data_IF_322973008339
#
_entry.id   IF_322973008339
#
_cell.length_a   1.000
_cell.length_b   1.000
_cell.length_c   1.000
_cell.angle_alpha   90.00
_cell.angle_beta   90.00
_cell.angle_gamma   90.00
#
_symmetry.space_group_name_H-M   'P 1'
#
loop_
_entity.id
_entity.type
_entity.pdbx_description
1 polymer ?
#
# COMPACT_ATOMS: atom_id res chain seq x y z
N UNK A 1 10.67 15.11 -39.82
CA UNK A 1 11.06 13.94 -39.02
C UNK A 1 12.53 14.88 -37.77
N UNK A 2 12.14 15.27 -36.97
CA UNK A 2 13.16 15.95 -36.25
C UNK A 2 13.63 14.66 -35.27
N UNK A 3 15.32 14.60 -35.53
CA UNK A 3 16.17 13.61 -34.67
C UNK A 3 15.91 14.24 -33.12
N UNK A 4 15.97 13.74 -32.18
CA UNK A 4 15.79 14.23 -31.37
C UNK A 4 17.22 13.17 -30.57
N UNK A 5 18.47 15.04 -30.88
CA UNK A 5 20.09 14.86 -30.02
C UNK A 5 19.54 14.31 -28.90
N UNK A 6 19.46 13.70 -28.03
CA UNK A 6 20.02 13.20 -26.76
C UNK A 6 21.21 13.78 -26.24
N UNK A 7 21.18 14.45 -25.18
CA UNK A 7 22.39 15.79 -25.09
C UNK A 7 23.29 14.44 -23.97
N UNK A 8 24.64 14.76 -24.81
CA UNK A 8 25.30 13.52 -23.41
C UNK A 8 25.20 14.12 -21.88
N UNK A 9 24.99 14.76 -21.55
CA UNK A 9 24.00 14.77 -20.07
C UNK A 9 22.53 13.98 -19.78
N UNK A 10 22.38 13.59 -20.53
CA UNK A 10 21.16 12.82 -20.36
C UNK A 10 21.24 11.19 -20.31
N UNK A 11 22.22 11.04 -21.13
CA UNK A 11 23.06 9.34 -21.26
C UNK A 11 24.04 9.17 -20.02
N UNK A 12 24.28 10.15 -19.45
CA UNK A 12 24.90 9.56 -17.85
C UNK A 12 24.40 10.26 -16.89
N UNK A 13 23.06 10.53 -16.66
CA UNK A 13 22.28 10.71 -15.90
C UNK A 13 21.46 9.04 -15.66
N UNK A 14 21.26 8.79 -16.70
CA UNK A 14 20.54 7.29 -16.15
C UNK A 14 21.27 6.20 -15.73
N UNK A 15 22.74 6.39 -16.33
CA UNK A 15 23.64 5.49 -16.23
C UNK A 15 23.74 5.43 -14.54
N UNK A 16 24.13 6.12 -13.83
CA UNK A 16 24.55 6.45 -12.06
C UNK A 16 22.94 6.11 -11.84
N UNK A 17 21.86 5.92 -11.94
CA UNK A 17 20.61 6.10 -11.17
C UNK A 17 20.18 4.72 -11.87
N UNK A 18 20.64 4.01 -12.75
CA UNK A 18 20.31 2.26 -13.39
C UNK A 18 21.65 1.39 -12.22
N UNK A 19 22.34 1.93 -12.15
CA UNK A 19 23.71 1.12 -11.57
C UNK A 19 23.08 1.42 -9.41
N UNK A 20 22.60 2.31 -8.99
CA UNK A 20 22.08 2.37 -7.91
C UNK A 20 21.09 1.77 -7.33
N UNK A 21 20.05 2.11 -8.77
CA UNK A 21 18.90 0.99 -8.70
C UNK A 21 18.92 -0.67 -8.53
N UNK A 22 20.14 -0.88 -9.08
CA UNK A 22 20.67 -2.45 -9.57
C UNK A 22 21.35 -2.68 -8.36
N UNK A 23 22.13 -1.64 -7.29
CA UNK A 23 22.89 -1.99 -6.12
C UNK A 23 21.73 -2.31 -4.83
N UNK A 24 20.50 -1.62 -5.13
CA UNK A 24 19.86 -1.57 -4.09
C UNK A 24 18.54 -3.04 -4.25
N UNK A 25 18.55 -3.54 -5.50
CA UNK A 25 18.02 -4.58 -5.80
C UNK A 25 18.89 -6.16 -5.04
N UNK A 26 20.08 -5.89 -5.60
CA UNK A 26 21.36 -6.93 -4.92
C UNK A 26 21.06 -6.32 -3.58
N UNK A 27 22.17 -5.85 -3.33
CA UNK A 27 22.35 -5.81 -1.45
C UNK A 27 21.14 -5.25 -0.81
N UNK A 28 19.70 -5.07 -1.27
CA UNK A 28 19.32 -4.71 -0.24
C UNK A 28 17.62 -5.62 -0.36
N UNK A 29 17.60 -6.27 -1.19
CA UNK A 29 16.18 -6.71 -1.88
C UNK A 29 15.49 -5.70 -1.99
N UNK A 30 15.49 -4.48 -2.42
CA UNK A 30 13.88 -3.49 -2.87
C UNK A 30 13.07 -4.04 -3.33
N UNK A 31 11.87 -3.84 -3.41
CA UNK A 31 10.52 -4.44 -4.07
C UNK A 31 10.87 -3.61 -5.64
N UNK A 32 10.41 -3.89 -6.74
CA UNK A 32 10.88 -2.88 -8.06
C UNK A 32 9.68 -1.75 -7.87
N UNK A 33 8.33 -1.60 -7.52
CA UNK A 33 7.83 -0.35 -6.81
C UNK A 33 8.71 0.74 -6.70
N UNK A 34 9.35 0.22 -5.05
CA UNK A 34 10.55 1.44 -4.32
C UNK A 34 11.45 1.47 -5.30
N UNK A 35 11.95 0.42 -5.97
CA UNK A 35 13.08 1.27 -7.62
C UNK A 35 12.28 2.24 -8.22
N UNK A 36 11.55 1.79 -8.63
CA UNK A 36 10.81 2.75 -9.65
C UNK A 36 10.53 4.67 -9.09
N UNK A 37 10.20 3.95 -7.57
CA UNK A 37 9.94 5.14 -6.92
C UNK A 37 11.25 6.01 -6.70
N UNK A 38 12.20 5.65 -6.17
CA UNK A 38 13.78 5.63 -6.01
C UNK A 38 14.25 6.49 -7.52
N UNK A 39 13.89 5.77 -8.45
CA UNK A 39 14.50 5.96 -9.81
C UNK A 39 13.87 7.12 -10.61
N UNK A 40 12.41 7.44 -10.08
CA UNK A 40 11.74 8.60 -11.13
C UNK A 40 12.18 10.04 -9.39
N UNK A 41 12.20 10.06 -8.74
CA UNK A 41 12.40 10.62 -7.63
C UNK A 41 14.15 11.53 -8.04
N UNK A 42 15.19 10.34 -7.97
CA UNK A 42 16.69 10.94 -8.49
C UNK A 42 16.20 11.63 -9.96
N UNK A 43 15.56 10.90 -11.65
CA UNK A 43 15.41 11.21 -12.87
C UNK A 43 14.85 13.04 -12.12
N UNK A 44 14.19 13.31 -11.88
CA UNK A 44 13.51 14.35 -11.40
C UNK A 44 14.29 15.58 -11.22
N UNK A 45 15.37 15.08 -9.90
CA UNK A 45 16.33 16.07 -9.60
C UNK A 45 17.22 16.04 -10.82
N UNK A 46 17.56 14.96 -11.14
CA UNK A 46 18.75 15.05 -12.18
C UNK A 46 18.40 16.33 -13.33
N UNK A 47 16.81 15.97 -14.24
CA UNK A 47 16.55 17.16 -14.75
C UNK A 47 16.38 18.43 -14.25
N UNK A 48 16.26 19.03 -13.51
CA UNK A 48 16.18 19.50 -12.77
C UNK A 48 17.13 20.64 -12.57
N UNK A 49 18.37 19.86 -11.51
CA UNK A 49 19.97 20.55 -11.94
C UNK A 49 20.62 20.44 -13.21
N UNK A 50 20.56 19.99 -14.15
CA UNK A 50 20.76 19.90 -15.52
C UNK A 50 20.00 21.20 -16.12
N UNK A 51 19.03 21.61 -16.14
CA UNK A 51 18.26 23.05 -16.30
C UNK A 51 18.23 24.49 -15.75
N UNK A 52 18.69 24.10 -14.62
CA UNK A 52 19.11 24.76 -13.66
C UNK A 52 19.84 25.38 -13.01
N UNK A 53 21.02 24.11 -13.35
CA UNK A 53 22.46 24.69 -12.97
C UNK A 53 23.92 24.11 -13.92
N UNK A 54 22.94 23.43 -15.44
CA UNK A 54 23.79 23.01 -16.03
C UNK A 54 25.06 21.46 -15.46
N UNK A 55 24.28 21.34 -14.32
CA UNK A 55 24.76 20.30 -13.54
C UNK A 55 24.84 18.53 -13.82
N UNK A 56 25.37 17.85 -13.49
CA UNK A 56 24.90 16.43 -13.40
C UNK A 56 24.54 15.61 -12.05
N UNK A 57 24.04 14.66 -11.96
CA UNK A 57 23.63 14.76 -10.22
C UNK A 57 24.37 14.18 -9.54
N UNK A 58 25.72 13.32 -10.11
CA UNK A 58 27.14 13.17 -9.29
C UNK A 58 28.19 14.46 -8.88
N UNK A 59 28.04 15.99 -9.78
CA UNK A 59 28.19 16.82 -9.49
C UNK A 59 27.32 17.87 -8.62
N UNK A 60 26.50 17.56 -8.02
CA UNK A 60 25.17 18.19 -7.21
C UNK A 60 26.33 18.74 -5.83
N UNK A 61 26.25 19.92 -5.79
CA UNK A 61 26.73 20.53 -4.73
C UNK A 61 25.26 20.57 -3.53
N UNK A 62 25.79 20.60 -2.34
CA UNK A 62 24.86 20.97 -1.36
C UNK A 62 23.23 22.23 -1.65
N UNK A 63 24.54 23.50 -1.92
CA UNK A 63 23.46 24.47 -2.15
C UNK A 63 22.53 24.20 -3.38
N UNK A 64 22.55 23.55 -4.37
CA UNK A 64 21.75 23.19 -5.49
C UNK A 64 20.50 22.09 -4.88
N UNK A 65 21.46 21.31 -4.21
CA UNK A 65 20.10 20.17 -3.36
C UNK A 65 19.09 21.19 -2.78
N UNK A 66 19.69 22.20 -2.01
CA UNK A 66 18.85 22.80 -1.02
C UNK A 66 18.12 23.89 -1.74
N UNK A 67 18.71 24.43 -2.83
CA UNK A 67 17.80 24.90 -4.24
C UNK A 67 16.18 23.64 -4.68
N UNK A 68 16.83 22.83 -4.72
CA UNK A 68 16.26 21.89 -5.37
C UNK A 68 15.23 21.88 -4.28
N UNK A 69 14.78 21.72 -3.16
CA UNK A 69 14.02 21.23 -1.95
C UNK A 69 12.98 22.93 -1.71
N UNK A 70 13.54 23.69 -1.63
CA UNK A 70 13.06 24.93 -1.37
C UNK A 70 12.09 25.39 -2.63
N UNK A 71 12.57 25.15 -4.15
CA UNK A 71 11.48 25.07 -5.26
C UNK A 71 10.88 24.17 -5.28
N UNK A 72 10.48 23.52 -4.37
CA UNK A 72 9.07 22.56 -4.04
C UNK A 72 8.85 22.55 -2.79
N UNK A 73 8.94 23.82 -1.92
CA UNK A 73 8.57 24.00 -0.86
C UNK A 73 6.89 23.63 -0.76
N UNK A 74 6.18 23.74 -1.44
CA UNK A 74 4.57 23.50 -1.17
C UNK A 74 4.25 22.04 -1.45
N UNK A 75 5.48 20.84 -1.39
CA UNK A 75 5.04 19.84 -1.27
C UNK A 75 4.76 19.51 0.21
N UNK A 76 3.97 18.26 0.48
CA UNK A 76 3.89 18.14 1.78
C UNK A 76 5.04 17.19 2.14
N UNK A 77 5.40 17.58 3.83
CA UNK A 77 6.63 17.70 4.21
C UNK A 77 6.72 16.11 4.20
N UNK A 78 6.25 15.55 4.52
CA UNK A 78 6.26 13.81 4.29
C UNK A 78 7.09 13.12 3.46
N UNK A 79 6.29 14.02 1.98
CA UNK A 79 6.95 13.57 0.42
C UNK A 79 8.28 14.50 0.36
N UNK A 80 8.75 15.05 0.77
CA UNK A 80 9.92 15.69 0.81
C UNK A 80 11.09 15.23 2.17
N UNK A 81 10.93 14.52 2.65
CA UNK A 81 11.59 13.68 4.05
C UNK A 81 11.58 12.84 3.14
N UNK A 82 10.87 11.94 2.16
CA UNK A 82 10.75 10.56 1.52
C UNK A 82 11.97 10.91 0.29
N UNK A 83 12.01 12.14 -0.48
CA UNK A 83 13.34 12.09 -1.57
C UNK A 83 14.43 12.57 -0.81
N UNK A 84 14.20 13.25 0.07
CA UNK A 84 15.78 13.45 1.28
C UNK A 84 16.15 12.38 1.49
N UNK A 85 15.72 10.94 2.30
CA UNK A 85 16.18 9.73 1.95
C UNK A 85 16.52 8.98 0.52
N UNK A 86 15.60 9.07 -0.11
CA UNK A 86 16.10 8.62 -1.59
C UNK A 86 17.92 9.45 -1.63
N UNK A 87 17.62 10.60 -1.70
CA UNK A 87 18.83 11.51 -1.92
C UNK A 87 20.14 10.70 -0.75
N UNK A 88 19.83 10.88 0.24
CA UNK A 88 20.97 10.24 1.35
C UNK A 88 20.94 9.03 0.84
N UNK A 89 20.57 8.13 0.28
CA UNK A 89 20.42 6.56 0.28
C UNK A 89 21.39 7.26 -1.46
N UNK A 90 21.25 7.62 -2.44
CA UNK A 90 22.01 7.54 -3.34
C UNK A 90 23.72 8.05 -3.08
N UNK A 91 23.36 9.36 -2.59
CA UNK A 91 25.05 10.07 -2.42
C UNK A 91 26.02 9.30 -1.73
N UNK A 92 25.45 8.64 -0.50
CA UNK A 92 26.02 7.67 0.19
C UNK A 92 26.75 6.28 -0.65
N UNK A 93 25.76 6.10 -1.40
CA UNK A 93 25.86 4.70 -2.65
C UNK A 93 26.89 5.80 -3.35
N UNK A 94 27.16 6.45 -3.76
CA UNK A 94 27.76 7.06 -5.02
C UNK A 94 29.33 7.22 -4.52
N UNK A 95 29.57 8.13 -3.24
CA UNK A 95 30.72 8.03 -2.42
C UNK A 95 31.70 6.70 -2.03
N UNK A 96 30.56 6.01 -1.52
CA UNK A 96 30.97 4.33 -1.15
C UNK A 96 31.94 3.77 -2.98
N UNK A 97 30.98 4.07 -3.43
CA UNK A 97 31.61 3.94 -4.91
C UNK A 97 33.09 4.08 -5.54
N UNK A 98 33.32 5.20 -5.06
CA UNK A 98 34.06 6.38 -5.24
C UNK A 98 33.41 7.35 -6.43
N UNK A 99 32.14 7.00 -6.74
CA UNK A 99 32.03 8.45 -7.62
C UNK A 99 31.89 10.02 -7.39
N UNK A 100 31.82 10.07 -6.16
CA UNK A 100 32.20 11.39 -5.58
C UNK A 100 33.04 11.09 -3.93
N UNK A 101 33.33 12.58 -4.05
CA UNK A 101 34.62 12.62 -2.81
C UNK A 101 34.18 13.06 -1.57
N UNK A 102 32.83 13.45 -1.72
CA UNK A 102 31.67 14.68 -0.68
C UNK A 102 30.37 14.00 -1.18
N UNK A 103 29.62 13.62 -0.09
CA UNK A 103 28.00 13.57 0.55
C UNK A 103 27.56 14.91 0.28
N UNK A 104 26.89 15.54 -0.64
CA UNK A 104 26.10 16.87 -0.42
C UNK A 104 24.90 16.42 0.48
N UNK A 105 24.54 15.96 1.00
CA UNK A 105 23.34 15.89 1.47
C UNK A 105 23.38 15.58 3.11
N UNK A 106 24.83 15.83 3.61
CA UNK A 106 24.97 15.64 4.84
C UNK A 106 24.21 16.75 5.78
N UNK A 107 24.49 17.69 5.36
CA UNK A 107 23.74 18.86 5.91
C UNK A 107 22.36 19.32 6.11
N UNK A 108 21.75 17.98 5.13
CA UNK A 108 20.57 18.72 4.38
C UNK A 108 19.17 17.97 5.51
N UNK A 109 18.34 19.02 6.23
CA UNK A 109 17.63 18.57 7.46
C UNK A 109 16.45 17.66 7.44
N UNK A 110 15.91 16.89 7.63
CA UNK A 110 14.31 16.85 7.09
C UNK A 110 13.55 18.07 7.55
N UNK A 111 12.45 18.33 6.98
CA UNK A 111 11.49 19.21 6.90
C UNK A 111 10.69 18.50 8.52
N UNK A 112 10.31 19.74 9.16
CA UNK A 112 9.69 19.86 10.22
C UNK A 112 8.13 18.82 10.07
N UNK A 113 7.33 18.09 10.71
CA UNK A 113 6.29 17.22 10.28
C UNK A 113 5.32 17.32 11.59
N UNK A 114 3.79 18.27 11.73
CA UNK A 114 3.52 18.42 12.83
C UNK A 114 2.84 16.89 13.31
N UNK A 115 3.35 16.82 14.66
CA UNK A 115 2.76 15.42 15.19
C UNK A 115 1.33 14.84 14.79
N UNK A 116 1.16 13.86 13.98
CA UNK A 116 0.24 13.26 13.41
C UNK A 116 -0.22 12.32 14.64
N UNK A 117 -1.57 13.00 14.94
CA UNK A 117 -2.74 11.88 15.86
C UNK A 117 -3.10 11.01 15.03
N UNK A 118 -3.13 10.14 14.95
CA UNK A 118 -3.88 9.04 14.15
C UNK A 118 -5.33 9.16 14.32
N UNK A 119 -6.22 9.81 13.36
CA UNK A 119 -7.84 9.39 13.57
C UNK A 119 -8.19 8.37 13.24
N UNK A 120 -7.89 7.31 13.78
CA UNK A 120 -8.75 5.97 14.00
C UNK A 120 -10.90 6.15 14.03
N UNK A 121 -11.41 5.92 13.50
CA UNK A 121 -12.62 5.45 13.08
C UNK A 121 -13.50 5.04 14.90
N UNK A 122 -14.15 5.61 15.02
CA UNK A 122 -15.06 4.60 16.42
C UNK A 122 -15.88 3.46 15.20
N UNK A 123 -16.08 2.60 16.41
CA UNK A 123 -16.89 1.16 15.79
C UNK A 123 -18.10 1.73 15.58
N UNK A 124 -18.62 2.69 15.80
CA UNK A 124 -20.23 3.20 15.23
C UNK A 124 -19.76 3.74 14.34
N UNK A 125 -18.71 4.63 13.65
CA UNK A 125 -18.26 5.32 12.23
C UNK A 125 -18.21 3.99 11.30
N UNK A 126 -17.37 2.79 11.68
CA UNK A 126 -17.16 1.70 10.68
C UNK A 126 -18.50 1.38 10.68
N UNK A 127 -19.01 0.70 11.57
CA UNK A 127 -20.57 0.44 11.10
C UNK A 127 -21.15 1.17 10.11
N UNK A 128 -21.88 2.51 10.20
CA UNK A 128 -21.90 2.92 9.24
C UNK A 128 -21.57 3.40 8.04
N UNK A 129 -20.21 2.93 7.72
CA UNK A 129 -19.41 3.05 6.46
C UNK A 129 -19.83 1.41 5.70
N UNK A 130 -20.09 0.42 6.43
CA UNK A 130 -20.63 -1.00 6.06
C UNK A 130 -21.65 -1.10 6.02
N UNK A 131 -22.61 -0.47 6.68
CA UNK A 131 -24.18 0.13 6.18
C UNK A 131 -24.64 0.56 4.89
N UNK A 132 -23.41 1.64 4.28
CA UNK A 132 -23.77 2.63 3.12
C UNK A 132 -23.67 2.07 1.72
N UNK A 133 -23.36 1.30 1.70
CA UNK A 133 -23.60 0.36 0.03
C UNK A 133 -24.99 -0.24 0.18
N UNK A 134 -25.53 0.36 -0.84
CA UNK A 134 -26.68 -0.92 -1.18
C UNK A 134 -26.81 -2.16 -1.63
N UNK A 135 -26.89 -3.05 -1.17
CA UNK A 135 -27.01 -4.81 -0.68
C UNK A 135 -27.92 -5.22 -1.63
N UNK A 136 -28.57 -4.56 -2.24
CA UNK A 136 -29.54 -5.42 -3.56
C UNK A 136 -29.12 -5.39 -4.77
N UNK A 137 -28.50 -4.03 -5.18
CA UNK A 137 -27.36 -4.19 -6.32
C UNK A 137 -26.08 -4.93 -5.98
N UNK A 138 -26.09 -5.30 -7.49
CA UNK A 138 -24.48 -6.61 -7.31
C UNK A 138 -23.41 -5.71 -7.00
N UNK A 139 -23.16 -4.45 -7.97
CA UNK A 139 -22.46 -3.59 -7.42
C UNK A 139 -21.94 -3.33 -5.59
N UNK A 140 -23.29 -2.77 -4.92
CA UNK A 140 -23.34 -2.65 -3.75
C UNK A 140 -23.11 -3.51 -2.55
N UNK A 141 -23.44 -4.64 -3.26
CA UNK A 141 -23.14 -6.14 -2.80
C UNK A 141 -21.75 -6.18 -2.72
N UNK A 142 -20.83 -6.27 -3.60
CA UNK A 142 -19.45 -6.68 -3.47
C UNK A 142 -18.94 -5.29 -2.78
N UNK A 143 -19.42 -4.02 -3.30
CA UNK A 143 -18.56 -3.58 -2.39
C UNK A 143 -18.98 -3.07 -0.77
N UNK A 144 -19.86 -3.30 -0.34
CA UNK A 144 -20.49 -4.53 1.03
C UNK A 144 -19.19 -4.94 1.47
N UNK A 145 -19.48 -6.18 0.90
CA UNK A 145 -18.37 -7.54 1.35
C UNK A 145 -16.92 -6.90 1.58
N UNK A 146 -16.34 -6.27 -0.20
CA UNK A 146 -14.94 -5.56 0.41
C UNK A 146 -14.57 -5.04 1.46
N UNK A 147 -15.69 -3.94 2.04
CA UNK A 147 -15.41 -2.99 2.95
C UNK A 147 -15.59 -4.16 4.62
N UNK A 148 -16.27 -5.05 4.43
CA UNK A 148 -16.23 -5.85 5.62
C UNK A 148 -15.36 -6.86 5.85
N UNK A 149 -14.70 -7.31 4.63
CA UNK A 149 -13.65 -8.26 4.72
C UNK A 149 -12.27 -7.87 5.03
N UNK A 150 -12.63 -6.28 4.15
CA UNK A 150 -11.17 -5.47 4.60
C UNK A 150 -11.06 -4.92 6.18
N UNK A 151 -12.09 -4.42 6.84
CA UNK A 151 -12.42 -4.42 8.18
C UNK A 151 -12.40 -5.95 9.01
N UNK A 152 -12.67 -6.99 9.11
CA UNK A 152 -12.60 -8.28 9.83
C UNK A 152 -11.36 -8.59 9.08
N UNK A 153 -10.51 -8.40 8.68
CA UNK A 153 -9.09 -8.88 8.29
C UNK A 153 -7.78 -8.13 8.18
N UNK A 154 -8.38 -6.64 8.26
CA UNK A 154 -6.88 -6.17 8.22
C UNK A 154 -6.12 -5.87 7.30
N UNK A 155 -6.60 -6.60 6.05
CA UNK A 155 -5.84 -6.65 4.90
C UNK A 155 -5.30 -5.35 4.27
N UNK A 156 -3.87 -5.10 3.42
CA UNK A 156 -3.86 -3.90 2.89
C UNK A 156 -4.79 -3.89 1.67
N UNK A 157 -5.01 -2.76 1.15
CA UNK A 157 -5.71 -2.72 0.14
C UNK A 157 -5.30 -3.02 -1.36
N UNK A 158 -4.20 -3.74 -1.55
CA UNK A 158 -2.88 -4.22 -2.49
C UNK A 158 -3.70 -5.68 -2.60
N UNK A 159 -3.65 -6.24 -1.35
CA UNK A 159 -3.85 -8.13 -0.96
C UNK A 159 -5.75 -8.12 -1.02
N UNK A 160 -6.72 -7.05 -0.64
CA UNK A 160 -7.74 -6.98 -0.76
C UNK A 160 -8.35 -7.20 -2.50
N UNK A 161 -8.23 -6.18 -3.30
CA UNK A 161 -8.14 -6.23 -5.18
C UNK A 161 -7.20 -7.55 -5.13
N UNK A 162 -6.12 -8.19 -4.86
CA UNK A 162 -4.93 -8.88 -5.57
C UNK A 162 -5.43 -10.31 -5.26
N UNK A 163 -6.66 -10.44 -4.51
CA UNK A 163 -7.75 -11.81 -3.95
C UNK A 163 -8.45 -12.78 -5.09
N UNK A 164 -7.69 -13.56 -5.29
CA UNK A 164 -8.58 -14.65 -6.44
C UNK A 164 -9.60 -15.49 -5.33
N UNK A 165 -10.53 -15.91 -6.13
CA UNK A 165 -11.33 -17.34 -5.76
C UNK A 165 -10.71 -18.37 -5.11
N UNK A 166 -9.73 -18.70 -5.39
CA UNK A 166 -8.80 -19.85 -4.92
C UNK A 166 -8.30 -19.75 -3.57
N UNK A 167 -7.92 -18.46 -3.14
CA UNK A 167 -7.58 -18.08 -2.03
C UNK A 167 -8.30 -17.64 -1.22
N UNK A 168 -9.49 -18.40 -1.44
CA UNK A 168 -10.45 -18.13 -0.10
C UNK A 168 -10.89 -19.39 0.25
N UNK A 169 -10.79 -19.94 1.77
CA UNK A 169 -10.98 -21.16 2.42
C UNK A 169 -12.26 -20.78 2.93
N UNK A 170 -13.63 -20.69 2.84
CA UNK A 170 -14.68 -20.64 3.01
C UNK A 170 -14.73 -21.33 4.57
N UNK A 171 -14.65 -22.34 4.36
CA UNK A 171 -15.12 -23.45 5.46
C UNK A 171 -14.07 -23.21 6.71
N UNK A 172 -12.89 -23.25 6.25
CA UNK A 172 -11.87 -22.90 7.18
C UNK A 172 -11.82 -21.43 7.81
N UNK A 173 -13.02 -20.63 7.28
CA UNK A 173 -12.76 -19.19 7.59
C UNK A 173 -11.48 -18.13 7.37
N UNK A 174 -10.84 -18.75 6.47
CA UNK A 174 -9.03 -17.92 6.19
C UNK A 174 -8.97 -17.49 4.66
N UNK A 175 -8.27 -16.40 4.75
CA UNK A 175 -7.78 -16.09 3.64
C UNK A 175 -6.25 -16.23 3.09
N UNK A 176 -6.11 -16.99 2.06
CA UNK A 176 -4.22 -16.92 1.83
C UNK A 176 -4.10 -15.58 0.94
N UNK A 177 -3.26 -14.83 1.66
CA UNK A 177 -3.06 -13.75 0.76
C UNK A 177 -0.85 -13.30 1.05
N UNK A 178 -0.59 -13.37 -0.43
CA UNK A 178 0.93 -12.40 -0.41
C UNK A 178 0.83 -11.14 -0.16
N UNK A 179 2.35 -11.78 0.72
CA UNK A 179 2.62 -10.49 1.44
C UNK A 179 3.97 -9.75 0.80
N UNK A 180 4.65 -9.35 1.45
CA UNK A 180 6.06 -8.51 1.01
C UNK A 180 7.09 -9.42 1.20
N UNK A 181 7.50 -9.35 -0.37
CA UNK A 181 8.35 -10.62 -1.20
C UNK A 181 7.77 -12.53 -1.20
N UNK A 182 6.95 -12.05 -1.63
CA UNK A 182 5.97 -13.55 -1.76
C UNK A 182 5.78 -13.90 -1.35
N UNK A 183 6.18 -13.85 0.33
CA UNK A 183 5.84 -14.47 1.45
C UNK A 183 4.46 -14.70 1.84
N UNK A 184 3.50 -16.01 1.71
CA UNK A 184 2.35 -16.51 1.89
C UNK A 184 1.88 -16.29 3.24
N UNK A 185 0.52 -15.91 3.64
CA UNK A 185 0.27 -15.81 5.24
C UNK A 185 -1.48 -16.36 5.19
N UNK A 186 -1.94 -17.03 5.75
CA UNK A 186 -2.88 -17.17 5.81
C UNK A 186 -3.52 -16.10 7.20
N UNK A 187 -4.81 -15.39 6.94
CA UNK A 187 -5.66 -14.04 7.53
C UNK A 187 -6.86 -14.96 7.99
N UNK A 188 -7.03 -14.83 9.29
CA UNK A 188 -8.25 -15.32 9.59
C UNK A 188 -9.74 -14.01 8.99
N UNK A 189 -10.92 -13.93 9.24
CA UNK A 189 -12.09 -13.59 8.79
C UNK A 189 -13.02 -14.16 9.82
N UNK A 190 -14.19 -13.16 10.41
CA UNK A 190 -14.91 -13.81 11.20
C UNK A 190 -16.06 -14.38 10.52
N UNK A 191 -17.17 -14.64 11.06
CA UNK A 191 -18.66 -15.30 10.95
C UNK A 191 -19.07 -14.41 9.81
N UNK A 192 -19.53 -13.08 9.94
CA UNK A 192 -20.08 -12.00 9.10
C UNK A 192 -19.40 -11.98 8.23
N UNK A 193 -17.91 -11.66 8.12
CA UNK A 193 -17.04 -11.41 6.72
C UNK A 193 -17.61 -12.93 5.80
N UNK A 194 -17.75 -13.78 6.50
CA UNK A 194 -18.61 -15.16 5.46
C UNK A 194 -19.22 -14.85 4.96
N UNK A 195 -20.75 -14.74 5.93
CA UNK A 195 -22.39 -14.99 5.14
C UNK A 195 -21.45 -13.62 4.53
N UNK A 196 -21.24 -12.55 4.14
CA UNK A 196 -20.84 -11.67 2.51
C UNK A 196 -20.40 -12.13 1.95
N UNK A 197 -19.15 -12.76 1.88
CA UNK A 197 -18.50 -13.33 1.03
C UNK A 197 -19.19 -14.79 0.12
N UNK A 198 -20.04 -15.18 1.21
CA UNK A 198 -21.12 -16.72 0.15
C UNK A 198 -21.91 -15.64 -0.31
N UNK A 199 -23.06 -14.87 0.28
CA UNK A 199 -23.60 -14.13 -0.30
C UNK A 199 -23.39 -13.18 -1.43
N UNK A 200 -21.95 -13.08 -1.85
CA UNK A 200 -21.22 -12.33 -3.00
C UNK A 200 -21.10 -12.99 -3.82
N UNK A 201 -20.05 -14.53 -3.42
CA UNK A 201 -20.26 -15.39 -4.45
C UNK A 201 -21.44 -15.99 -4.98
N UNK A 202 -22.87 -16.13 -4.47
CA UNK A 202 -23.73 -16.74 -4.95
C UNK A 202 -24.58 -15.78 -6.13
N UNK A 203 -24.61 -14.40 -5.60
CA UNK A 203 -25.79 -13.82 -6.02
C UNK A 203 -25.16 -12.56 -6.83
N UNK A 204 -24.22 -11.70 -6.25
CA UNK A 204 -23.56 -10.18 -6.90
C UNK A 204 -22.50 -10.99 -8.15
N UNK A 205 -21.38 -11.69 -7.69
CA UNK A 205 -20.27 -11.86 -8.21
C UNK A 205 -20.64 -12.70 -9.60
N UNK A 206 -21.81 -13.18 -9.97
CA UNK A 206 -22.18 -14.30 -11.05
C UNK A 206 -23.05 -12.93 -12.08
N UNK A 207 -23.94 -12.41 -11.37
CA UNK A 207 -24.40 -10.95 -12.00
C UNK A 207 -23.64 -10.30 -12.91
N UNK A 208 -22.41 -10.11 -12.14
CA UNK A 208 -21.44 -8.84 -12.52
C UNK A 208 -20.60 -9.42 -13.56
N UNK A 209 -20.27 -10.49 -13.36
CA UNK A 209 -19.49 -11.72 -14.27
C UNK A 209 -20.16 -11.75 -15.90
N UNK A 210 -21.65 -12.04 -15.47
CA UNK A 210 -22.68 -12.67 -16.89
C UNK A 210 -21.63 -13.82 -17.54
N UNK A 211 -21.46 -13.98 -18.58
CA UNK A 211 -20.91 -15.25 -19.49
C UNK A 211 -19.17 -14.89 -19.29
N UNK A 212 -18.79 -14.04 -18.48
CA UNK A 212 -17.31 -13.84 -18.23
C UNK A 212 -16.79 -14.48 -16.98
N UNK A 213 -15.26 -15.47 -17.69
CA UNK A 213 -14.50 -16.02 -16.69
C UNK A 213 -13.62 -14.66 -15.94
N UNK A 214 -13.14 -15.05 -14.23
CA UNK A 214 -12.29 -14.46 -13.75
C UNK A 214 -11.88 -15.13 -12.93
N UNK A 215 -10.50 -15.24 -12.34
CA UNK A 215 -10.23 -15.82 -11.12
C UNK A 215 -10.03 -14.78 -9.68
N UNK A 216 -10.35 -13.35 -10.34
CA UNK A 216 -10.47 -12.59 -9.27
C UNK A 216 -11.53 -12.37 -8.07
N UNK A 217 -11.80 -12.71 -6.91
CA UNK A 217 -12.54 -12.53 -5.81
C UNK A 217 -13.87 -11.42 -6.56
N UNK A 218 -13.36 -10.08 -6.21
CA UNK A 218 -13.59 -9.02 -6.52
C UNK A 218 -13.65 -8.39 -7.88
N UNK A 219 -14.25 -8.25 -8.77
CA UNK A 219 -14.33 -7.93 -10.51
C UNK A 219 -15.24 -6.08 -10.46
N UNK A 220 -14.62 -5.92 -11.75
CA UNK A 220 -15.08 -4.77 -11.91
C UNK A 220 -16.39 -5.15 -12.93
N UNK A 221 -17.22 -4.07 -13.12
CA UNK A 221 -18.53 -4.37 -14.00
C UNK A 221 -18.12 -3.38 -15.36
N UNK A 222 -17.32 -2.20 -15.29
CA UNK A 222 -17.23 -1.50 -16.61
C UNK A 222 -15.96 -0.91 -16.65
N UNK A 223 -15.35 -0.62 -17.92
CA UNK A 223 -14.55 -0.29 -18.30
C UNK A 223 -13.81 -0.98 -19.16
N UNK A 224 -12.45 -0.60 -19.67
CA UNK A 224 -11.56 -1.16 -21.00
C UNK A 224 -11.86 -2.81 -20.81
N UNK A 225 -12.05 -3.14 -19.66
CA UNK A 225 -12.01 -4.84 -19.32
C UNK A 225 -13.09 -5.36 -18.43
N UNK A 226 -14.16 -4.93 -18.66
CA UNK A 226 -14.81 -5.74 -17.67
C UNK A 226 -14.75 -7.38 -16.83
N UNK A 227 -14.50 -7.50 -15.76
CA UNK A 227 -14.66 -9.15 -15.23
C UNK A 227 -13.40 -8.96 -14.47
N UNK A 228 -12.40 -7.77 -14.75
CA UNK A 228 -11.22 -8.08 -14.04
C UNK A 228 -10.73 -7.27 -12.36
N UNK A 229 -9.90 -7.73 -11.77
CA UNK A 229 -9.78 -7.37 -10.71
C UNK A 229 -9.56 -5.83 -10.68
N UNK A 230 -10.72 -5.29 -9.65
CA UNK A 230 -10.95 -3.59 -8.99
C UNK A 230 -9.28 -3.21 -8.68
N UNK A 231 -9.33 -2.39 -9.41
CA UNK A 231 -7.74 -1.41 -9.12
C UNK A 231 -7.82 -0.87 -7.80
N UNK A 232 -6.42 -0.60 -7.01
CA UNK A 232 -6.56 0.47 -5.69
C UNK A 232 -6.81 1.58 -5.54
N UNK A 233 -6.69 2.24 -6.56
CA UNK A 233 -8.06 3.10 -6.90
C UNK A 233 -8.81 3.33 -6.73
N UNK A 234 -9.95 2.53 -7.65
CA UNK A 234 -11.13 2.56 -7.57
C UNK A 234 -12.16 1.84 -6.43
N UNK A 235 -10.98 1.23 -5.90
CA UNK A 235 -11.03 0.76 -4.16
C UNK A 235 -11.51 2.50 -2.97
N UNK A 236 -10.47 2.96 -3.20
CA UNK A 236 -9.94 3.95 -2.72
C UNK A 236 -11.16 5.18 -2.93
N UNK A 237 -11.67 5.30 -3.94
CA UNK A 237 -12.80 6.24 -4.71
C UNK A 237 -13.81 5.47 -4.14
N UNK A 238 -14.18 4.78 -4.17
CA UNK A 238 -15.52 3.41 -3.41
C UNK A 238 -15.31 3.75 -2.17
N UNK A 239 -14.63 3.87 -0.89
CA UNK A 239 -14.37 4.08 0.28
C UNK A 239 -14.57 5.27 0.80
N UNK A 240 -13.78 6.36 -0.12
CA UNK A 240 -14.50 7.81 0.15
C UNK A 240 -15.50 8.17 -0.42
N UNK A 241 -16.29 7.82 -1.28
CA UNK A 241 -18.12 7.83 -1.62
C UNK A 241 -18.80 7.27 -0.58
N UNK A 242 -18.86 6.11 -0.05
CA UNK A 242 -19.56 5.44 1.10
C UNK A 242 -19.03 6.38 2.40
N UNK A 243 -17.55 6.63 2.70
CA UNK A 243 -17.64 7.47 4.24
C UNK A 243 -18.46 8.72 4.09
N UNK A 244 -18.18 9.44 2.75
CA UNK A 244 -19.23 10.80 2.52
C UNK A 244 -20.99 10.37 3.19
N UNK A 245 -21.36 9.63 2.02
CA UNK A 245 -22.25 8.56 2.31
C UNK A 245 -23.20 8.51 3.79
N UNK A 246 -21.93 7.81 4.76
CA UNK A 246 -22.56 7.42 6.05
C UNK A 246 -21.61 9.09 7.20
N UNK A 247 -22.26 10.17 6.43
CA UNK A 247 -21.42 11.20 6.80
C UNK A 247 -20.16 11.79 7.81
N UNK A 248 -19.02 10.69 7.23
CA UNK A 248 -17.96 10.46 7.93
C UNK A 248 -17.00 11.51 7.12
N UNK A 249 -16.95 12.76 8.27
CA UNK A 249 -15.98 13.65 7.34
C UNK A 249 -14.75 14.08 7.64
N UNK A 250 -14.21 12.98 8.00
CA UNK A 250 -12.49 12.73 9.02
C UNK A 250 -12.39 12.36 7.11
N UNK A 251 -10.98 12.48 6.89
CA UNK A 251 -9.94 12.09 6.23
C UNK A 251 -10.10 10.27 5.80
N UNK A 252 -10.90 9.66 5.25
CA UNK A 252 -10.86 8.35 5.35
C UNK A 252 -10.49 7.36 4.29
N UNK A 253 -9.37 6.66 4.35
CA UNK A 253 -8.82 6.02 3.38
C UNK A 253 -8.54 4.73 3.67
N UNK A 254 -8.35 3.49 2.61
CA UNK A 254 -7.99 1.65 2.90
C UNK A 254 -7.15 1.53 4.38
N UNK A 255 -5.78 2.29 4.48
CA UNK A 255 -5.08 2.54 5.59
C UNK A 255 -5.79 3.14 6.98
N UNK A 256 -6.82 3.73 6.61
CA UNK A 256 -7.89 4.18 8.46
C UNK A 256 -8.64 2.67 8.38
N UNK A 257 -9.30 2.41 7.45
CA UNK A 257 -9.99 1.18 7.83
C UNK A 257 -9.24 -0.37 8.72
N UNK A 258 -7.81 -0.50 7.96
CA UNK A 258 -7.18 -1.08 8.45
C UNK A 258 -6.25 -0.84 10.15
N UNK A 259 -6.29 0.38 9.83
CA UNK A 259 -5.77 1.15 11.67
C UNK A 259 -6.91 0.60 12.31
N UNK A 260 -8.11 1.15 12.08
CA UNK A 260 -9.25 1.22 12.67
C UNK A 260 -9.24 -0.66 13.53
N UNK A 261 -9.62 -1.71 12.49
CA UNK A 261 -8.94 -3.13 12.77
C UNK A 261 -8.17 -3.32 14.24
N UNK A 262 -6.89 -2.84 13.35
CA UNK A 262 -5.83 -3.05 14.29
C UNK A 262 -5.95 -2.29 16.43
N UNK A 263 -6.74 -1.06 15.98
CA UNK A 263 -6.87 -0.24 17.03
C UNK A 263 -8.03 -1.39 18.09
N UNK A 264 -8.92 -1.50 17.50
CA UNK A 264 -10.30 -1.96 17.95
C UNK A 264 -9.76 -3.85 18.34
N UNK A 265 -8.93 -4.46 17.81
CA UNK A 265 -8.64 -5.64 18.09
C UNK A 265 -7.90 -5.23 19.61
N UNK A 266 -6.71 -4.42 20.01
CA UNK A 266 -6.68 -3.77 21.12
C UNK A 266 -7.26 -3.03 21.71
N UNK A 267 -7.92 -2.29 21.64
CA UNK A 267 -9.11 -2.03 23.01
C UNK A 267 -10.08 -3.14 22.94
N UNK A 268 -10.18 -3.99 22.61
CA UNK A 268 -10.74 -5.08 23.08
C UNK A 268 -10.18 -6.77 23.64
N UNK A 269 -8.39 -5.76 24.16
CA UNK A 269 -7.68 -6.84 25.11
C UNK A 269 -6.83 -7.87 23.93
N UNK A 270 -6.93 -7.65 22.76
CA UNK A 270 -6.40 -8.33 21.82
C UNK A 270 -4.14 -8.33 22.66
N UNK A 271 -3.18 -8.87 22.41
CA UNK A 271 -2.54 -8.80 22.58
C UNK A 271 -1.65 -8.08 21.04
N UNK A 272 -0.64 -6.75 21.83
CA UNK A 272 0.17 -6.26 20.20
C UNK A 272 0.46 -7.62 19.51
N UNK A 273 1.41 -8.06 20.19
CA UNK A 273 2.07 -8.99 19.26
C UNK A 273 1.20 -9.57 17.70
N UNK A 274 0.10 -10.51 18.77
CA UNK A 274 -1.11 -10.69 17.86
C UNK A 274 -1.56 -10.47 17.12
N UNK A 275 -2.21 -8.74 17.20
CA UNK A 275 -1.84 -7.91 16.35
C UNK A 275 -1.08 -7.59 15.37
N UNK A 276 -0.09 -7.86 15.29
CA UNK A 276 1.29 -7.77 14.75
C UNK A 276 1.44 -8.80 13.42
N UNK A 277 0.75 -10.02 14.02
CA UNK A 277 0.68 -11.07 13.30
C UNK A 277 -0.27 -11.32 12.40
N UNK A 278 -1.35 -10.68 12.88
CA UNK A 278 -2.59 -10.27 11.65
C UNK A 278 -2.38 -9.68 10.56
N UNK A 279 -1.83 -8.63 11.45
CA UNK A 279 -1.29 -7.56 9.78
C UNK A 279 0.09 -7.96 9.07
N UNK A 280 0.38 -9.24 9.61
CA UNK A 280 1.80 -9.59 8.40
C UNK A 280 3.09 -8.51 8.37
N UNK A 281 3.53 -8.21 9.99
CA UNK A 281 4.11 -7.15 10.16
C UNK A 281 5.82 -8.67 9.65
N UNK A 282 6.80 -8.07 8.91
CA UNK A 282 7.68 -8.93 8.32
C UNK A 282 9.02 -9.46 9.61
N UNK A 283 9.09 -8.56 10.46
CA UNK A 283 10.21 -9.22 11.42
C UNK A 283 10.19 -10.24 12.46
N UNK A 284 8.77 -10.83 11.77
CA UNK A 284 7.99 -11.84 13.13
C UNK A 284 7.95 -13.32 12.28
N UNK A 285 8.73 -14.08 12.26
CA UNK A 285 9.26 -15.42 11.54
C UNK A 285 7.65 -16.05 11.30
N UNK A 286 7.67 -16.01 9.32
CA UNK A 286 6.47 -16.65 9.13
C UNK A 286 6.56 -18.05 8.94
N UNK A 287 7.16 -19.08 10.04
CA UNK A 287 7.65 -20.59 10.04
C UNK A 287 6.72 -20.80 10.65
N UNK A 288 6.01 -20.32 11.66
CA UNK A 288 5.25 -20.58 13.24
C UNK A 288 4.02 -20.97 12.67
N UNK A 289 3.70 -19.85 11.20
CA UNK A 289 1.79 -19.33 11.09
C UNK A 289 0.98 -20.65 10.52
N UNK A 290 1.90 -21.48 9.69
CA UNK A 290 1.92 -22.51 9.27
C UNK A 290 0.98 -24.50 9.90
N UNK A 291 0.87 -23.97 11.29
CA UNK A 291 0.94 -25.35 11.59
C UNK A 291 -0.65 -25.07 12.01
N UNK A 292 -1.43 -26.05 12.16
CA UNK A 292 -3.03 -26.59 12.25
C UNK A 292 -3.19 -25.50 13.81
N UNK A 293 -2.07 -25.99 15.10
CA UNK A 293 -2.27 -24.83 16.53
C UNK A 293 -2.58 -23.64 15.68
N UNK A 294 -1.39 -23.20 15.08
CA UNK A 294 -1.38 -21.58 15.08
C UNK A 294 -2.14 -21.13 14.64
N UNK A 295 -2.89 -21.56 13.24
CA UNK A 295 -4.21 -21.07 12.73
C UNK A 295 -5.70 -21.34 13.88
N UNK A 296 -5.90 -22.32 14.56
CA UNK A 296 -6.63 -22.43 15.56
C UNK A 296 -6.57 -20.80 16.47
N UNK A 297 -5.30 -20.49 17.27
CA UNK A 297 -5.02 -19.47 17.99
C UNK A 297 -5.78 -18.22 17.33
N UNK A 298 -4.95 -18.16 15.95
CA UNK A 298 -5.40 -16.72 15.59
C UNK A 298 -6.74 -16.37 15.02
N UNK A 299 -7.29 -17.82 15.26
CA UNK A 299 -9.25 -17.79 14.83
C UNK A 299 -9.61 -17.04 16.26
N UNK A 300 -9.60 -17.89 17.28
CA UNK A 300 -10.02 -18.17 18.58
C UNK A 300 -9.14 -16.55 19.01
N UNK A 301 -8.52 -15.81 18.59
CA UNK A 301 -7.94 -14.47 19.22
C UNK A 301 -8.52 -13.54 18.56
N UNK A 302 -9.08 -14.15 17.01
CA UNK A 302 -9.92 -12.95 16.65
C UNK A 302 -11.00 -12.68 16.67
N UNK A 303 -11.84 -14.33 16.77
CA UNK A 303 -13.05 -14.63 16.92
C UNK A 303 -13.40 -13.38 18.73
N UNK A 304 -12.37 -13.76 19.44
CA UNK A 304 -12.27 -13.28 21.07
C UNK A 304 -12.44 -11.67 21.04
N UNK A 305 -12.05 -11.19 20.06
CA UNK A 305 -11.43 -9.32 20.36
C UNK A 305 -11.90 -8.83 19.21
N UNK A 306 -11.93 -9.51 17.83
CA UNK A 306 -12.73 -8.10 16.90
C UNK A 306 -14.14 -8.51 17.06
N UNK A 307 -14.67 -6.85 17.16
CA UNK A 307 -16.13 -6.71 17.22
C UNK A 307 -17.19 -7.78 16.32
N UNK A 308 -16.45 -8.24 15.15
CA UNK A 308 -16.85 -9.05 14.01
C UNK A 308 -16.23 -10.04 14.08
N UNK A 309 -15.55 -10.79 15.16
CA UNK A 309 -15.09 -12.09 15.40
C UNK A 309 -16.37 -13.28 15.57
#
# INVERSE_FOLDING_TARGET
MARFVMNPVDANLDASIDRFTDALWLEDGLAANTLAAYRRDLTLAARWLADQHQAALLQAQEYQLQAYFAARADTRASSANRRLTVFKRYFRWALREGLITQDPTLKLLPARQPPRVPKTLSEAQVEALLAAPDTDTPLGLRDRTMLELMYASGLRVSELVGLKSIDLGLNEGVLRVLGKGSKERLVPFGELARDWLERWLQDGRAQLLGARQSEALFVTSAGRTPGTAMSRVMFWGLVKRYARQAGIHAPLSPHTLRHAFATHLLNHGADLRAVQLLLGHADISTTTIYTHIARQRLKDLHAQHHPRG
#
